data_IF_280602814089
#
_entry.id   IF_280602814089
#
_cell.length_a   1.000
_cell.length_b   1.000
_cell.length_c   1.000
_cell.angle_alpha   90.00
_cell.angle_beta   90.00
_cell.angle_gamma   90.00
#
_symmetry.space_group_name_H-M   'P 1'
#
loop_
_entity.id
_entity.type
_entity.pdbx_description
1 polymer ?
#
# COMPACT_ATOMS: atom_id res chain seq x y z
N UNK A 1 48.87 -28.40 33.69
CA UNK A 1 48.12 -27.37 33.98
C UNK A 1 48.14 -26.38 33.25
N UNK A 2 49.58 -26.02 32.48
CA UNK A 2 50.02 -25.31 31.94
C UNK A 2 49.13 -25.38 30.78
N UNK A 3 49.47 -26.32 30.16
CA UNK A 3 48.95 -26.33 28.48
C UNK A 3 47.61 -25.70 28.35
N UNK A 4 46.58 -26.07 28.69
CA UNK A 4 45.34 -25.55 28.87
C UNK A 4 45.35 -23.77 29.00
N UNK A 5 45.98 -23.66 29.70
CA UNK A 5 45.82 -21.85 29.79
C UNK A 5 46.62 -21.47 28.61
N UNK A 6 47.32 -21.91 27.34
CA UNK A 6 47.72 -21.53 26.23
C UNK A 6 46.88 -21.69 25.27
N UNK A 7 45.93 -22.92 25.31
CA UNK A 7 44.44 -23.10 24.52
C UNK A 7 43.77 -22.06 24.57
N UNK A 8 43.60 -21.57 25.86
CA UNK A 8 42.05 -20.76 25.90
C UNK A 8 42.63 -19.29 25.71
N UNK A 9 44.12 -18.63 25.79
CA UNK A 9 44.55 -17.78 25.52
C UNK A 9 44.49 -17.37 23.93
N UNK A 10 45.04 -18.24 23.34
CA UNK A 10 44.81 -18.59 21.57
C UNK A 10 43.74 -18.61 20.90
N UNK A 11 42.25 -18.95 21.58
CA UNK A 11 41.47 -19.04 21.31
C UNK A 11 40.61 -17.40 21.25
N UNK A 12 40.67 -16.82 22.74
CA UNK A 12 40.11 -15.52 22.71
C UNK A 12 41.28 -14.15 21.93
N UNK A 13 42.32 -15.03 21.09
CA UNK A 13 42.57 -13.97 20.32
C UNK A 13 42.16 -13.61 18.87
N UNK A 14 41.96 -15.09 18.36
CA UNK A 14 40.86 -15.82 17.12
C UNK A 14 39.98 -14.95 17.29
N UNK A 15 38.86 -14.79 18.19
CA UNK A 15 37.85 -14.34 18.34
C UNK A 15 37.32 -13.18 18.60
N UNK A 16 38.60 -12.32 18.58
CA UNK A 16 38.83 -11.24 18.56
C UNK A 16 39.63 -10.35 17.02
N UNK A 17 39.85 -11.11 16.98
CA UNK A 17 40.29 -10.67 15.12
C UNK A 17 38.93 -10.99 14.94
N UNK A 18 38.21 -12.09 14.49
CA UNK A 18 36.88 -12.01 13.55
C UNK A 18 35.89 -11.28 13.83
N UNK A 19 35.84 -10.46 15.34
CA UNK A 19 34.84 -9.77 15.66
C UNK A 19 35.06 -7.98 14.87
N UNK A 20 36.48 -7.66 14.81
CA UNK A 20 37.30 -6.95 14.54
C UNK A 20 37.43 -6.43 13.31
N UNK A 21 36.90 -8.01 12.25
CA UNK A 21 37.10 -8.29 10.47
C UNK A 21 35.40 -7.88 10.35
N UNK A 22 34.24 -7.92 11.04
CA UNK A 22 33.12 -8.63 10.87
C UNK A 22 32.57 -6.73 11.33
N UNK A 23 33.40 -5.90 12.09
CA UNK A 23 32.59 -4.68 12.78
C UNK A 23 33.64 -3.82 11.43
N UNK A 24 34.51 -4.14 10.65
CA UNK A 24 35.28 -2.90 9.65
C UNK A 24 34.52 -3.23 8.71
N UNK A 25 33.58 -4.74 8.34
CA UNK A 25 33.35 -5.09 7.18
C UNK A 25 31.57 -4.70 6.98
N UNK A 26 31.05 -4.39 8.28
CA UNK A 26 30.04 -3.98 8.48
C UNK A 26 29.77 -2.33 8.32
N UNK A 27 31.43 -1.38 8.23
CA UNK A 27 31.01 -0.46 8.72
C UNK A 27 31.33 0.53 7.12
N UNK A 28 32.49 -0.47 6.55
CA UNK A 28 31.96 -0.40 4.79
C UNK A 28 31.09 -0.45 4.06
N UNK A 29 30.21 -1.08 4.50
CA UNK A 29 28.75 -1.80 4.22
C UNK A 29 27.69 -0.56 4.33
N UNK A 30 27.94 0.04 5.52
CA UNK A 30 27.19 1.87 6.02
C UNK A 30 27.94 2.33 5.23
N UNK A 31 29.02 2.82 4.96
CA UNK A 31 29.72 3.84 4.23
C UNK A 31 29.28 3.54 2.62
N UNK A 32 29.03 3.19 1.93
CA UNK A 32 28.43 2.46 0.44
C UNK A 32 26.85 3.17 0.66
N UNK A 33 26.36 2.10 1.27
CA UNK A 33 25.03 2.37 1.20
C UNK A 33 24.85 4.41 1.40
N UNK A 34 25.35 4.96 2.62
CA UNK A 34 25.20 6.36 2.37
C UNK A 34 25.54 7.09 1.49
N UNK A 35 26.60 6.65 0.58
CA UNK A 35 26.95 7.22 -0.57
C UNK A 35 26.51 7.35 -1.95
N UNK A 36 25.63 5.77 -2.24
CA UNK A 36 24.29 5.60 -2.81
C UNK A 36 23.02 6.52 -2.83
N UNK A 37 22.93 6.95 -1.16
CA UNK A 37 21.65 7.41 -0.83
C UNK A 37 21.78 9.31 -1.57
N UNK A 38 22.84 9.45 -0.81
CA UNK A 38 23.56 11.02 -1.43
C UNK A 38 23.50 10.86 -3.28
N UNK A 39 23.80 9.93 -3.87
CA UNK A 39 23.33 10.14 -5.30
C UNK A 39 22.10 10.73 -5.37
N UNK A 40 21.57 9.73 -4.95
CA UNK A 40 20.17 9.43 -5.19
C UNK A 40 19.36 10.87 -4.54
N UNK A 41 19.73 11.53 -3.63
CA UNK A 41 19.06 12.82 -2.64
C UNK A 41 19.66 13.77 -3.95
N UNK A 42 20.91 13.89 -4.69
CA UNK A 42 21.28 14.94 -5.66
C UNK A 42 20.41 14.67 -7.07
N UNK A 43 20.42 13.29 -7.83
CA UNK A 43 19.49 13.18 -8.88
C UNK A 43 17.90 13.34 -8.73
N UNK A 44 17.45 13.42 -7.46
CA UNK A 44 16.06 14.17 -6.88
C UNK A 44 15.81 15.18 -6.90
N UNK A 45 16.98 15.79 -6.10
CA UNK A 45 17.07 17.65 -6.12
C UNK A 45 17.22 17.96 -7.86
N UNK A 46 17.61 17.73 -8.59
CA UNK A 46 17.96 17.99 -10.03
C UNK A 46 16.64 17.67 -10.80
N UNK A 47 16.06 16.98 -10.48
CA UNK A 47 14.79 16.62 -11.32
C UNK A 47 13.87 17.50 -10.79
N UNK A 48 14.10 17.77 -9.50
CA UNK A 48 13.25 19.06 -8.51
C UNK A 48 13.07 20.43 -9.30
N UNK A 49 14.54 21.01 -9.03
CA UNK A 49 14.66 21.85 -10.22
C UNK A 49 14.49 22.40 -11.08
N UNK A 50 14.84 20.76 -12.26
CA UNK A 50 14.48 21.27 -13.71
C UNK A 50 13.14 21.22 -13.93
N UNK A 51 12.22 20.47 -13.06
CA UNK A 51 10.30 20.71 -12.69
C UNK A 51 10.09 22.38 -12.46
N UNK A 52 11.13 22.63 -11.58
CA UNK A 52 10.40 24.04 -10.97
C UNK A 52 10.51 24.92 -12.35
N UNK A 53 12.17 24.93 -12.83
CA UNK A 53 12.59 25.61 -14.10
C UNK A 53 11.11 25.71 -15.44
N UNK A 54 10.87 24.72 -15.83
CA UNK A 54 9.80 24.20 -16.59
C UNK A 54 8.39 25.18 -15.92
N UNK A 55 7.89 25.01 -14.83
CA UNK A 55 6.70 25.63 -13.90
C UNK A 55 6.94 27.47 -14.37
N UNK A 56 8.47 28.00 -13.95
CA UNK A 56 8.33 29.24 -13.98
C UNK A 56 8.40 29.67 -15.53
N UNK A 57 9.11 28.67 -16.33
CA UNK A 57 9.08 29.26 -18.27
C UNK A 57 7.98 28.92 -18.62
N UNK A 58 6.70 28.75 -17.90
CA UNK A 58 5.39 28.44 -18.69
C UNK A 58 4.40 29.35 -18.20
N UNK A 59 4.74 30.11 -17.17
CA UNK A 59 3.69 31.42 -16.90
C UNK A 59 3.92 32.83 -17.85
N UNK A 60 4.11 32.43 -19.50
CA UNK A 60 4.45 33.24 -19.99
C UNK A 60 3.67 34.20 -21.61
N UNK A 61 3.22 32.37 -21.63
CA UNK A 61 2.60 32.68 -22.89
C UNK A 61 0.97 31.35 -23.04
N UNK A 62 0.29 32.32 -23.31
CA UNK A 62 -1.58 32.38 -23.80
C UNK A 62 -1.15 32.47 -24.80
N UNK A 63 -0.69 30.84 -25.90
CA UNK A 63 -0.82 30.74 -27.12
C UNK A 63 -1.35 28.79 -27.15
N UNK A 64 -1.90 28.49 -27.94
CA UNK A 64 -2.73 27.48 -28.50
C UNK A 64 -2.21 26.32 -28.31
N UNK A 65 -2.54 25.04 -27.48
CA UNK A 65 -2.26 24.10 -27.11
C UNK A 65 -1.93 23.01 -28.00
N UNK A 66 -0.40 22.62 -28.06
CA UNK A 66 -0.68 21.21 -28.86
C UNK A 66 -1.52 20.36 -28.79
N UNK A 67 -1.83 19.72 -29.34
CA UNK A 67 -2.64 18.27 -28.67
C UNK A 67 -1.56 17.73 -27.69
N UNK A 68 -1.97 17.32 -26.44
CA UNK A 68 -1.22 17.00 -25.39
C UNK A 68 -1.12 15.46 -25.60
N UNK A 69 -0.57 14.85 -25.81
CA UNK A 69 0.06 13.29 -26.19
C UNK A 69 -0.15 13.20 -24.29
N UNK A 70 -1.43 12.91 -24.16
CA UNK A 70 -2.05 12.06 -22.89
C UNK A 70 -1.20 11.20 -22.91
N UNK A 71 -0.71 10.63 -21.37
CA UNK A 71 0.73 9.56 -21.10
C UNK A 71 -0.29 8.36 -21.47
N UNK A 72 0.28 7.90 -22.47
CA UNK A 72 -0.44 7.03 -23.35
C UNK A 72 0.20 5.63 -22.34
N UNK A 73 -0.62 4.58 -21.63
CA UNK A 73 -0.25 3.97 -21.53
C UNK A 73 0.45 2.67 -21.80
N UNK A 74 1.53 2.37 -21.28
CA UNK A 74 2.32 1.37 -21.91
C UNK A 74 1.75 0.44 -22.28
N UNK A 75 1.75 0.07 -23.79
CA UNK A 75 1.34 -1.04 -24.28
C UNK A 75 1.39 -2.31 -23.80
N UNK A 76 0.54 -2.99 -23.21
CA UNK A 76 0.51 -3.49 -22.44
C UNK A 76 1.31 -5.03 -22.78
N UNK A 77 2.17 -5.06 -21.90
CA UNK A 77 2.92 -6.72 -22.22
C UNK A 77 1.65 -7.20 -21.61
N UNK A 78 1.77 -8.47 -22.53
CA UNK A 78 0.79 -9.70 -22.21
C UNK A 78 0.88 -10.30 -20.82
N UNK A 79 -0.29 -9.87 -20.10
CA UNK A 79 -0.36 -10.47 -18.60
C UNK A 79 -0.22 -12.37 -19.00
N UNK A 80 0.76 -12.52 -18.03
CA UNK A 80 0.79 -13.81 -18.08
C UNK A 80 -0.52 -14.71 -17.41
N UNK A 81 -1.42 -15.23 -18.09
CA UNK A 81 -2.73 -16.03 -17.25
C UNK A 81 -2.10 -17.01 -16.68
N UNK A 82 -1.95 -16.73 -15.15
CA UNK A 82 -1.12 -17.96 -14.39
C UNK A 82 -2.54 -18.97 -14.32
N UNK A 83 -2.25 -19.86 -14.93
CA UNK A 83 -3.10 -21.52 -15.14
C UNK A 83 -3.68 -21.57 -13.60
N UNK A 84 -3.36 -21.38 -12.71
CA UNK A 84 -3.72 -21.77 -11.24
C UNK A 84 -5.14 -20.96 -11.59
N UNK A 85 -5.03 -19.88 -11.94
CA UNK A 85 -6.63 -19.42 -11.51
C UNK A 85 -7.73 -19.67 -13.33
N UNK A 86 -7.57 -20.69 -13.66
CA UNK A 86 -8.45 -20.97 -14.26
C UNK A 86 -9.97 -20.66 -13.43
N UNK A 87 -10.51 -19.38 -13.87
CA UNK A 87 -11.91 -19.03 -13.74
C UNK A 87 -13.18 -19.55 -14.31
N UNK A 88 -13.34 -20.91 -13.12
CA UNK A 88 -14.74 -21.52 -14.60
C UNK A 88 -14.46 -23.02 -14.10
N UNK A 89 -13.98 -23.31 -12.70
CA UNK A 89 -14.15 -25.09 -12.34
C UNK A 89 -14.93 -24.85 -11.15
N UNK A 90 -15.79 -24.87 -11.10
CA UNK A 90 -17.26 -24.67 -10.51
C UNK A 90 -16.89 -25.04 -8.58
N UNK A 91 -15.76 -25.66 -8.53
CA UNK A 91 -15.78 -26.07 -6.86
C UNK A 91 -15.23 -24.99 -5.92
N UNK A 92 -14.30 -24.16 -6.33
CA UNK A 92 -13.66 -23.04 -5.55
C UNK A 92 -14.82 -21.96 -5.62
N UNK A 93 -15.49 -22.00 -6.56
CA UNK A 93 -16.38 -20.83 -6.08
C UNK A 93 -17.68 -21.44 -5.28
N UNK A 94 -18.22 -22.95 -4.98
CA UNK A 94 -18.95 -23.25 -4.33
C UNK A 94 -18.20 -23.00 -2.65
N UNK A 95 -17.06 -23.17 -2.71
CA UNK A 95 -16.51 -22.99 -1.00
C UNK A 95 -16.59 -21.73 -0.95
N UNK A 96 -16.28 -20.56 -1.60
CA UNK A 96 -16.18 -18.82 -1.29
C UNK A 96 -17.40 -18.83 -1.63
N UNK A 97 -18.44 -19.25 -1.99
CA UNK A 97 -19.93 -18.76 -1.77
C UNK A 97 -20.71 -19.57 -0.26
N UNK A 98 -20.29 -20.77 0.25
CA UNK A 98 -20.78 -21.15 1.48
C UNK A 98 -20.06 -20.70 2.58
N UNK A 99 -19.08 -20.06 2.91
CA UNK A 99 -18.11 -19.10 3.62
C UNK A 99 -18.59 -18.39 3.54
N UNK A 100 -19.09 -17.62 2.74
CA UNK A 100 -19.78 -16.10 2.27
C UNK A 100 -21.12 -16.05 3.02
N UNK A 101 -21.69 -17.18 2.48
CA UNK A 101 -23.18 -17.49 3.29
C UNK A 101 -23.07 -17.13 4.89
N UNK A 102 -22.00 -18.55 5.24
CA UNK A 102 -21.90 -18.65 6.50
C UNK A 102 -21.79 -17.51 7.31
N UNK A 103 -21.02 -16.49 6.43
CA UNK A 103 -20.52 -14.70 8.06
C UNK A 103 -21.99 -13.80 8.01
N UNK A 104 -22.24 -13.93 6.17
CA UNK A 104 -23.54 -12.65 5.72
C UNK A 104 -24.24 -13.16 6.01
N UNK A 105 -24.62 -14.21 6.18
CA UNK A 105 -26.48 -15.13 5.54
C UNK A 105 -26.37 -15.59 4.26
N UNK A 106 -27.67 -16.02 3.99
CA UNK A 106 -28.10 -16.44 3.02
C UNK A 106 -28.53 -15.30 1.74
N UNK A 107 -27.67 -15.38 0.24
CA UNK A 107 -28.14 -14.18 -0.48
C UNK A 107 -29.61 -13.79 -0.74
N UNK A 108 -30.52 -14.88 -0.25
CA UNK A 108 -31.41 -15.22 -1.09
C UNK A 108 -32.52 -13.84 -0.51
N UNK A 109 -32.44 -12.87 1.02
CA UNK A 109 -32.94 -12.13 1.63
C UNK A 109 -32.48 -11.09 1.49
N UNK A 110 -31.41 -10.36 1.10
CA UNK A 110 -31.47 -9.00 1.59
C UNK A 110 -30.16 -8.42 0.79
N UNK A 111 -28.99 -9.24 1.00
CA UNK A 111 -27.11 -8.61 0.64
C UNK A 111 -26.93 -8.76 -1.35
N UNK A 112 -27.73 -7.49 -1.39
CA UNK A 112 -27.67 -6.85 -3.00
C UNK A 112 -25.76 -6.69 -2.36
N UNK A 113 -24.83 -7.14 -3.25
CA UNK A 113 -23.93 -6.70 -3.19
C UNK A 113 -23.96 -5.41 -4.12
N UNK A 114 -22.65 -4.91 -3.21
CA UNK A 114 -22.72 -3.42 -3.26
C UNK A 114 -21.35 -3.23 -3.65
N UNK A 115 -21.02 -2.45 -4.62
CA UNK A 115 -20.24 -1.93 -5.56
C UNK A 115 -18.94 -1.22 -4.32
N UNK A 116 -17.44 -1.96 -4.51
CA UNK A 116 -16.91 -2.52 -5.39
C UNK A 116 -16.85 -4.19 -5.21
N UNK A 117 -18.58 -4.53 -4.29
CA UNK A 117 -18.21 -6.17 -4.01
C UNK A 117 -19.50 -6.56 -5.11
N UNK A 118 -18.58 -7.55 -6.12
CA UNK A 118 -19.61 -8.67 -7.40
C UNK A 118 -19.41 -9.46 -6.81
N UNK A 119 -19.23 -10.23 -5.82
CA UNK A 119 -19.17 -11.68 -5.36
C UNK A 119 -18.88 -11.87 -4.51
N UNK A 120 -19.21 -13.16 -3.80
CA UNK A 120 -18.34 -13.92 -2.85
C UNK A 120 -16.64 -13.59 -2.76
N UNK A 121 -16.19 -12.79 -2.02
CA UNK A 121 -14.58 -12.63 -1.75
C UNK A 121 -14.50 -12.32 -3.24
N UNK A 122 -14.88 -11.44 -4.12
CA UNK A 122 -14.69 -10.91 -4.94
C UNK A 122 -15.14 -9.35 -5.63
N UNK A 123 -14.06 -8.70 -5.79
CA UNK A 123 -13.88 -7.18 -5.61
C UNK A 123 -13.55 -6.78 -7.10
N UNK A 124 -14.67 -5.09 -8.02
CA UNK A 124 -14.89 -4.97 -8.70
C UNK A 124 -13.54 -4.09 -9.45
N UNK A 125 -12.42 -3.73 -9.82
CA UNK A 125 -11.48 -3.06 -10.24
C UNK A 125 -11.87 -1.92 -11.06
N UNK A 126 -11.80 -0.69 -10.74
CA UNK A 126 -12.12 0.68 -11.97
C UNK A 126 -11.13 -0.07 -13.13
N UNK A 127 -11.68 0.66 -14.37
CA UNK A 127 -11.18 0.24 -15.63
C UNK A 127 -10.36 1.03 -15.83
N UNK A 128 -9.56 2.22 -15.23
CA UNK A 128 -8.85 2.70 -15.24
C UNK A 128 -7.65 2.76 -14.08
N UNK A 129 -7.90 1.63 -13.15
CA UNK A 129 -6.97 1.42 -11.74
C UNK A 129 -5.56 0.80 -12.93
N UNK A 130 -4.48 1.24 -12.39
CA UNK A 130 -3.33 1.38 -13.03
C UNK A 130 -3.04 -0.26 -12.08
N UNK A 131 -3.16 -1.52 -13.17
CA UNK A 131 -2.87 -2.58 -12.61
C UNK A 131 -1.72 -2.97 -12.65
N UNK A 132 -0.41 -2.72 -13.27
CA UNK A 132 0.90 -2.89 -13.98
C UNK A 132 1.34 -2.03 -12.79
N UNK A 133 1.22 -1.24 -12.56
CA UNK A 133 1.73 -0.04 -11.44
C UNK A 133 1.43 -0.33 -9.67
N UNK A 134 -0.06 -0.70 -9.81
CA UNK A 134 -0.47 -0.64 -8.42
C UNK A 134 -0.85 -2.27 -7.75
N UNK A 135 -0.54 -3.39 -8.96
CA UNK A 135 -0.53 -4.79 -8.57
C UNK A 135 0.47 -5.82 -8.70
N UNK A 136 0.90 -5.61 -10.12
CA UNK A 136 1.72 -6.22 -11.09
C UNK A 136 3.54 -6.16 -10.25
N UNK A 137 3.72 -5.11 -11.01
CA UNK A 137 5.27 -4.66 -10.65
C UNK A 137 5.94 -4.82 -11.92
N UNK A 138 7.00 -4.25 -12.24
CA UNK A 138 7.80 -4.89 -13.26
C UNK A 138 8.16 -6.32 -13.11
N UNK A 139 7.51 -6.95 -14.00
CA UNK A 139 7.90 -8.35 -14.06
C UNK A 139 7.38 -9.25 -13.63
N UNK A 140 6.07 -8.83 -12.50
CA UNK A 140 5.08 -9.44 -12.10
C UNK A 140 5.97 -9.26 -9.93
N UNK A 141 7.04 -8.56 -10.00
CA UNK A 141 7.70 -8.29 -8.81
C UNK A 141 7.12 -8.09 -7.42
N UNK A 142 5.99 -6.97 -7.38
CA UNK A 142 5.12 -6.40 -6.40
C UNK A 142 3.98 -7.67 -6.12
N UNK A 143 3.36 -8.15 -6.89
CA UNK A 143 2.89 -9.46 -6.84
C UNK A 143 2.98 -10.78 -6.02
N UNK A 144 4.42 -10.76 -6.51
CA UNK A 144 4.87 -11.77 -5.72
C UNK A 144 5.63 -11.44 -4.54
N UNK A 145 6.29 -10.67 -4.34
CA UNK A 145 6.41 -9.94 -2.71
C UNK A 145 4.83 -9.99 -1.85
N UNK A 146 3.57 -9.52 -2.37
CA UNK A 146 2.38 -9.53 -2.02
C UNK A 146 2.06 -10.76 -1.72
N UNK A 147 2.41 -12.17 -2.51
CA UNK A 147 1.77 -12.92 -2.07
C UNK A 147 2.57 -13.93 -1.19
N UNK A 148 3.93 -13.41 -1.06
CA UNK A 148 4.64 -13.76 0.23
C UNK A 148 4.53 -13.32 1.09
N UNK A 149 3.66 -12.20 1.38
CA UNK A 149 3.57 -11.49 2.45
C UNK A 149 1.66 -12.36 3.16
N UNK A 150 1.34 -12.68 2.33
CA UNK A 150 0.02 -13.39 2.80
C UNK A 150 0.23 -14.66 3.52
N UNK A 151 -0.85 -14.88 4.98
CA UNK A 151 -0.91 -16.23 4.66
C UNK A 151 -0.56 -17.40 4.16
N UNK A 152 0.22 -18.85 4.50
CA UNK A 152 0.26 -19.51 3.59
C UNK A 152 -0.80 -19.88 2.54
N UNK A 153 -1.64 -20.36 3.15
CA UNK A 153 -3.00 -20.58 2.87
C UNK A 153 -4.10 -19.89 1.63
N UNK A 154 -3.63 -18.54 2.27
CA UNK A 154 -4.64 -17.59 1.27
C UNK A 154 -3.60 -17.00 -0.24
N UNK A 155 -4.72 -16.90 -0.87
CA UNK A 155 -4.31 -16.03 -2.06
C UNK A 155 -4.66 -15.08 -3.04
N UNK A 156 -4.40 -13.77 -3.50
CA UNK A 156 -5.34 -13.04 -4.14
C UNK A 156 -4.79 -13.42 -5.62
N UNK A 157 -6.24 -13.18 -6.31
CA UNK A 157 -5.84 -14.09 -7.98
C UNK A 157 -7.30 -12.42 -8.68
N UNK A 158 -7.19 -12.48 -9.97
CA UNK A 158 -8.03 -11.72 -10.61
C UNK A 158 -8.53 -12.28 -11.99
N UNK A 159 -9.49 -12.00 -12.23
CA UNK A 159 -10.61 -12.16 -13.73
C UNK A 159 -10.28 -11.47 -14.63
N UNK A 160 -10.12 -12.05 -15.80
CA UNK A 160 -9.87 -11.28 -16.97
C UNK A 160 -11.35 -11.41 -17.53
N UNK A 161 -11.40 -10.28 -18.29
CA UNK A 161 -12.53 -10.19 -19.27
C UNK A 161 -12.24 -9.25 -20.09
N UNK A 162 -12.02 -9.53 -21.66
CA UNK A 162 -11.48 -8.67 -22.57
C UNK A 162 -10.16 -8.08 -22.55
N UNK A 163 -9.33 -8.93 -22.32
CA UNK A 163 -7.91 -8.78 -22.06
C UNK A 163 -7.25 -7.81 -20.82
N UNK A 164 -8.07 -7.60 -20.04
CA UNK A 164 -8.07 -6.95 -19.09
C UNK A 164 -8.28 -7.59 -17.51
N UNK A 165 -7.77 -7.31 -16.38
CA UNK A 165 -7.67 -7.44 -15.16
C UNK A 165 -9.14 -7.03 -15.04
N UNK A 166 -10.74 -7.42 -14.62
CA UNK A 166 -11.88 -6.59 -13.81
C UNK A 166 -12.05 -6.78 -12.93
N UNK A 167 -11.86 -7.78 -11.62
CA UNK A 167 -12.30 -8.48 -10.76
C UNK A 167 -10.54 -8.78 -9.63
N UNK A 168 -10.65 -8.43 -8.82
CA UNK A 168 -10.04 -9.65 -7.91
C UNK A 168 -10.83 -10.45 -6.84
N UNK A 169 -10.04 -11.88 -6.69
CA UNK A 169 -10.40 -13.06 -6.08
C UNK A 169 -9.91 -13.14 -4.98
N UNK A 170 -10.40 -13.19 -4.37
CA UNK A 170 -10.00 -13.70 -2.73
C UNK A 170 -10.11 -15.02 -2.28
N UNK A 171 -8.77 -15.55 -2.07
CA UNK A 171 -9.56 -17.13 -1.76
C UNK A 171 -8.32 -18.33 -1.28
N UNK A 172 -8.66 -19.04 -1.13
CA UNK A 172 -7.53 -20.56 -0.35
C UNK A 172 -6.47 -20.87 -1.54
N UNK A 173 -4.95 -21.04 -1.24
CA UNK A 173 -4.60 -21.92 -2.31
C UNK A 173 -4.81 -23.04 -2.33
N UNK A 174 -4.64 -23.50 -3.70
CA UNK A 174 -4.93 -24.83 -3.91
C UNK A 174 -4.39 -26.23 -3.71
N UNK A 175 -3.38 -25.85 -3.11
CA UNK A 175 -2.83 -26.73 -2.22
C UNK A 175 -3.18 -26.88 -0.43
N UNK A 176 -3.69 -25.95 -0.56
CA UNK A 176 -4.68 -26.17 1.14
C UNK A 176 -6.37 -26.08 1.06
N UNK A 177 -6.43 -26.95 0.29
CA UNK A 177 -8.51 -27.25 0.44
C UNK A 177 -8.86 -27.28 1.76
N UNK A 178 -7.79 -27.93 2.07
CA UNK A 178 -8.08 -28.28 4.46
C UNK A 178 -8.73 -26.94 4.90
N UNK A 179 -7.97 -26.17 4.43
CA UNK A 179 -7.96 -24.66 5.18
C UNK A 179 -9.34 -24.28 4.92
N UNK A 180 -9.73 -24.18 4.21
CA UNK A 180 -11.77 -23.69 3.79
C UNK A 180 -12.82 -25.14 5.00
N UNK A 181 -12.09 -25.72 5.33
CA UNK A 181 -12.81 -26.46 6.64
C UNK A 181 -12.40 -25.97 7.86
N UNK A 182 -11.70 -25.47 7.87
CA UNK A 182 -11.19 -24.53 9.63
C UNK A 182 -11.69 -23.19 9.78
N UNK A 183 -12.63 -22.99 10.23
CA UNK A 183 -13.26 -21.70 10.79
C UNK A 183 -12.42 -20.38 11.31
N UNK A 184 -11.51 -21.07 11.36
CA UNK A 184 -9.97 -19.93 12.00
C UNK A 184 -9.81 -19.09 10.87
N UNK A 185 -9.51 -20.29 9.89
CA UNK A 185 -8.74 -19.29 8.05
C UNK A 185 -9.98 -19.25 7.89
N UNK A 186 -11.25 -18.63 8.24
CA UNK A 186 -12.27 -18.16 7.24
C UNK A 186 -11.97 -16.94 7.81
N UNK A 187 -11.81 -16.38 8.96
CA UNK A 187 -11.10 -14.94 9.77
C UNK A 187 -10.11 -14.65 8.75
N UNK A 188 -9.21 -14.91 8.69
CA UNK A 188 -8.56 -14.36 8.27
C UNK A 188 -8.67 -14.25 6.85
N UNK A 189 -9.35 -15.15 5.90
CA UNK A 189 -10.01 -15.24 4.72
C UNK A 189 -10.77 -13.76 4.40
N UNK A 190 -11.26 -13.66 5.95
CA UNK A 190 -12.43 -12.25 5.70
C UNK A 190 -11.49 -10.74 6.01
N UNK A 191 -10.22 -10.80 6.92
CA UNK A 191 -9.63 -9.54 6.86
C UNK A 191 -8.96 -9.42 5.67
N UNK A 192 -8.84 -10.59 4.96
CA UNK A 192 -7.77 -9.91 3.94
C UNK A 192 -8.58 -9.46 2.76
N UNK A 193 -9.89 -10.06 2.30
CA UNK A 193 -11.08 -9.69 1.77
C UNK A 193 -11.09 -7.56 2.28
N UNK A 194 -11.82 -7.51 3.29
CA UNK A 194 -11.88 -6.32 3.78
C UNK A 194 -10.94 -5.54 3.11
N UNK A 195 -9.68 -5.96 3.78
CA UNK A 195 -8.45 -5.01 3.53
C UNK A 195 -8.69 -4.91 1.82
N UNK A 196 -8.61 -5.62 1.23
CA UNK A 196 -8.58 -5.59 -0.19
C UNK A 196 -9.59 -4.58 -0.83
N UNK A 197 -10.78 -4.78 -0.39
CA UNK A 197 -12.07 -4.11 -0.48
C UNK A 197 -11.78 -2.53 -0.49
N UNK A 198 -11.11 -2.16 1.41
CA UNK A 198 -10.85 -0.87 1.35
C UNK A 198 -9.65 -0.44 0.27
N UNK A 199 -8.61 -1.12 0.31
CA UNK A 199 -7.95 -0.59 -1.07
C UNK A 199 -8.42 -0.12 -2.24
N UNK A 200 -9.44 -0.82 -2.92
CA UNK A 200 -10.27 -0.84 -4.04
C UNK A 200 -10.95 0.57 -4.05
N UNK A 201 -11.39 0.89 -2.89
CA UNK A 201 -12.47 1.76 -2.58
C UNK A 201 -11.42 3.44 -2.04
N UNK A 202 -10.08 3.02 -1.77
CA UNK A 202 -9.42 4.10 -1.99
C UNK A 202 -8.67 4.53 -3.07
N UNK A 203 -8.39 3.29 -3.81
CA UNK A 203 -7.88 3.33 -5.34
C UNK A 203 -9.04 4.02 -6.58
N UNK A 204 -10.35 3.84 -5.96
CA UNK A 204 -11.45 4.49 -6.66
C UNK A 204 -11.30 5.85 -6.27
N UNK A 205 -10.82 6.94 -5.32
CA UNK A 205 -10.40 7.33 -4.56
C UNK A 205 -9.28 8.60 -5.40
N UNK A 206 -8.31 7.85 -6.10
CA UNK A 206 -7.26 8.40 -6.62
C UNK A 206 -5.98 8.23 -5.78
N UNK A 207 -5.58 6.87 -4.84
CA UNK A 207 -5.11 6.52 -3.91
C UNK A 207 -4.05 5.66 -5.03
N UNK A 208 -2.44 6.05 -5.04
CA UNK A 208 -1.61 5.77 -5.89
C UNK A 208 -0.78 4.63 -4.83
N UNK A 209 -1.11 4.26 -3.55
CA UNK A 209 -0.75 3.09 -2.91
C UNK A 209 -0.90 1.78 -3.38
N UNK A 210 -0.03 0.86 -3.81
CA UNK A 210 0.47 -0.43 -4.10
C UNK A 210 -0.74 -1.04 -3.08
N UNK A 211 -1.48 -2.15 -3.41
CA UNK A 211 -1.96 -3.06 -2.72
C UNK A 211 -0.99 -3.92 -2.04
N UNK A 212 0.25 -3.99 -1.64
CA UNK A 212 1.09 -4.86 -0.86
C UNK A 212 1.06 -3.77 0.32
N UNK A 213 1.58 -2.67 -0.28
CA UNK A 213 1.55 -1.07 1.10
C UNK A 213 0.62 -1.02 1.58
N UNK A 214 -0.75 -1.54 0.81
CA UNK A 214 -2.16 -0.97 1.71
C UNK A 214 -2.29 -1.88 2.37
N UNK A 215 -1.72 -3.08 2.26
CA UNK A 215 -2.25 -4.29 3.46
C UNK A 215 -1.30 -4.00 4.53
N UNK A 216 -0.40 -3.52 3.85
CA UNK A 216 0.89 -3.65 4.92
C UNK A 216 0.45 -2.59 6.50
N UNK A 217 -0.16 -1.43 5.62
CA UNK A 217 -0.92 -0.16 6.33
C UNK A 217 -1.52 -0.55 7.34
N UNK A 218 -2.80 -1.40 6.99
CA UNK A 218 -3.42 -2.25 7.52
C UNK A 218 -3.33 -3.46 8.55
N UNK A 219 -2.36 -4.13 8.41
CA UNK A 219 -2.04 -4.55 9.24
C UNK A 219 -1.24 -3.77 10.74
N UNK A 220 -0.18 -2.63 10.06
CA UNK A 220 0.41 -2.37 11.28
C UNK A 220 -0.70 -1.38 12.04
N UNK A 221 -1.65 -0.53 11.46
CA UNK A 221 -2.65 -0.08 11.89
C UNK A 221 -2.82 -0.60 12.88
N UNK A 222 -4.04 -2.38 12.74
CA UNK A 222 -4.63 -3.32 13.57
C UNK A 222 -3.83 -3.05 14.73
N UNK A 223 -2.60 -3.49 14.64
CA UNK A 223 -1.12 -3.51 15.21
C UNK A 223 -1.03 -2.56 16.70
N UNK A 224 -1.05 -1.26 16.20
CA UNK A 224 -1.47 0.04 16.66
C UNK A 224 -2.30 0.03 17.49
N UNK A 225 -3.73 -0.24 16.99
CA UNK A 225 -5.24 -0.10 17.96
C UNK A 225 -5.47 -1.24 18.82
N UNK A 226 -4.47 -1.99 18.84
CA UNK A 226 -5.26 -3.43 19.45
C UNK A 226 -5.42 -3.16 21.40
N UNK A 227 -5.75 -1.92 21.51
CA UNK A 227 -5.95 -1.42 23.32
C UNK A 227 -7.29 -0.58 23.09
N UNK A 228 -7.59 -0.83 21.82
CA UNK A 228 -9.77 -0.71 22.17
C UNK A 228 -10.44 -1.73 20.83
N UNK A 229 -10.94 -2.13 21.71
CA UNK A 229 -12.07 -3.01 20.65
C UNK A 229 -12.70 -2.59 19.20
N UNK A 230 -12.34 -3.68 18.73
CA UNK A 230 -13.53 -4.14 17.42
C UNK A 230 -13.63 -2.64 16.53
N UNK A 231 -12.92 -1.78 16.24
CA UNK A 231 -13.36 -0.90 15.45
C UNK A 231 -14.14 -1.53 13.92
N UNK A 232 -15.01 -0.63 14.03
CA UNK A 232 -16.31 -1.49 13.21
C UNK A 232 -15.94 -1.91 11.65
N UNK A 233 -15.68 -3.55 11.45
CA UNK A 233 -15.91 -3.46 10.09
C UNK A 233 -16.66 -3.10 9.08
N UNK A 234 -16.54 -2.33 8.10
CA UNK A 234 -16.70 -2.20 6.30
C UNK A 234 -17.77 -0.81 7.19
N UNK A 235 -17.87 0.34 8.09
CA UNK A 235 -18.81 1.06 8.07
C UNK A 235 -18.62 2.33 7.09
N UNK A 236 -17.52 2.52 6.36
CA UNK A 236 -17.20 3.48 5.67
C UNK A 236 -17.18 3.16 4.12
N UNK A 237 -17.21 1.87 3.56
CA UNK A 237 -16.85 1.64 2.76
C UNK A 237 -18.47 1.49 1.65
N UNK A 238 -19.55 2.15 2.68
CA UNK A 238 -21.10 1.58 2.26
C UNK A 238 -21.65 2.92 1.15
N UNK A 239 -21.24 3.83 0.52
CA UNK A 239 -21.74 5.15 0.39
C UNK A 239 -21.04 5.31 -1.46
N UNK A 240 -20.67 4.80 -2.26
CA UNK A 240 -20.85 5.24 -3.83
C UNK A 240 -21.66 4.53 -4.87
N UNK A 241 -22.83 4.28 -4.31
CA UNK A 241 -23.76 3.57 -5.22
C UNK A 241 -24.52 4.36 -6.40
N UNK A 242 -24.17 5.73 -6.63
CA UNK A 242 -25.06 6.42 -7.95
C UNK A 242 -23.53 8.07 -8.26
N UNK A 243 -22.09 7.24 -8.46
CA UNK A 243 -21.42 8.64 -9.07
C UNK A 243 -21.14 8.59 -10.20
N UNK A 244 -20.80 9.30 -10.90
CA UNK A 244 -20.47 9.52 -12.23
C UNK A 244 -19.26 8.88 -12.20
N UNK A 245 -18.62 7.51 -13.04
CA UNK A 245 -17.53 7.00 -13.00
C UNK A 245 -16.60 8.23 -13.89
N UNK A 246 -16.94 8.94 -15.11
CA UNK A 246 -15.88 9.68 -15.82
C UNK A 246 -15.67 10.76 -14.46
N UNK A 247 -16.43 11.47 -13.57
CA UNK A 247 -16.28 12.37 -12.66
C UNK A 247 -14.90 11.91 -11.74
N UNK A 248 -15.52 10.96 -11.46
CA UNK A 248 -14.64 9.66 -10.29
C UNK A 248 -12.99 9.42 -10.97
N UNK A 249 -13.34 8.90 -12.17
CA UNK A 249 -12.15 8.77 -13.21
C UNK A 249 -11.22 9.77 -13.21
N UNK A 250 -11.35 11.04 -13.81
CA UNK A 250 -10.55 12.31 -13.39
C UNK A 250 -10.35 12.79 -12.19
N UNK A 251 -11.21 12.45 -11.00
CA UNK A 251 -10.92 13.12 -10.02
C UNK A 251 -9.48 11.97 -9.22
N UNK A 252 -9.78 10.65 -9.66
CA UNK A 252 -8.97 9.84 -9.39
C UNK A 252 -7.27 9.91 -10.21
N UNK A 253 -7.41 10.22 -11.28
CA UNK A 253 -6.34 10.70 -11.84
C UNK A 253 -5.17 12.11 -11.32
N UNK A 254 -6.23 12.94 -10.77
CA UNK A 254 -6.21 14.07 -10.54
C UNK A 254 -5.15 14.17 -8.95
N UNK A 255 -5.89 13.12 -8.28
CA UNK A 255 -5.20 12.99 -7.02
C UNK A 255 -4.05 11.85 -6.94
N UNK A 256 -3.78 10.98 -8.09
CA UNK A 256 -2.68 10.52 -8.67
C UNK A 256 -1.59 11.37 -8.82
N UNK A 257 -1.77 11.74 -9.55
CA UNK A 257 -0.82 12.63 -10.18
C UNK A 257 -0.54 13.91 -8.97
N UNK A 258 -1.40 14.43 -8.19
CA UNK A 258 -1.35 15.07 -6.79
C UNK A 258 -0.24 14.30 -6.06
N UNK A 259 -0.36 12.97 -6.10
CA UNK A 259 0.27 11.88 -4.63
C UNK A 259 1.81 11.79 -5.38
N UNK A 260 2.17 11.97 -6.71
CA UNK A 260 3.09 11.78 -6.84
C UNK A 260 3.95 13.35 -6.47
N UNK A 261 3.73 14.22 -7.10
CA UNK A 261 3.89 15.83 -6.37
C UNK A 261 4.24 16.11 -5.12
N UNK A 262 3.53 15.39 -3.97
CA UNK A 262 3.28 15.62 -2.58
C UNK A 262 4.39 14.99 -1.80
N UNK A 263 4.60 13.21 -2.38
CA UNK A 263 5.13 12.26 -1.95
C UNK A 263 6.37 12.53 -1.22
N UNK A 264 7.04 13.19 -2.05
CA UNK A 264 8.74 14.12 -1.96
C UNK A 264 8.53 14.82 -0.53
N UNK A 265 7.36 15.84 -0.39
CA UNK A 265 7.69 16.76 0.37
C UNK A 265 7.28 16.56 1.84
N UNK A 266 6.38 15.50 1.50
CA UNK A 266 5.72 14.52 3.13
C UNK A 266 7.17 13.87 3.88
N UNK A 267 8.03 12.61 2.91
CA UNK A 267 8.96 12.55 3.16
C UNK A 267 10.35 13.40 3.49
N UNK A 268 10.36 14.58 3.04
CA UNK A 268 11.47 15.72 3.66
C UNK A 268 10.72 15.85 5.09
N UNK A 269 9.77 16.33 5.45
CA UNK A 269 9.28 16.38 6.68
C UNK A 269 9.54 15.15 7.56
N UNK A 270 9.40 13.69 7.33
CA UNK A 270 9.45 12.54 8.10
C UNK A 270 10.83 12.30 8.14
N UNK A 271 11.59 12.92 7.67
CA UNK A 271 13.16 12.64 7.68
C UNK A 271 13.38 13.43 8.06
N UNK A 272 13.83 14.86 7.74
CA UNK A 272 14.36 16.24 8.65
C UNK A 272 13.37 16.59 9.83
N UNK A 273 12.58 16.36 10.18
CA UNK A 273 12.21 16.72 11.63
C UNK A 273 11.82 15.78 12.74
N UNK A 274 12.24 16.83 13.39
CA UNK A 274 12.55 15.90 15.32
C UNK A 274 10.81 15.38 15.43
N UNK A 275 10.82 14.37 16.03
CA UNK A 275 9.50 13.67 16.63
C UNK A 275 8.87 14.68 17.20
N UNK A 276 9.53 15.58 18.19
CA UNK A 276 8.66 16.57 19.32
C UNK A 276 7.97 17.07 17.90
N UNK A 277 8.22 17.69 16.67
CA UNK A 277 7.92 18.74 16.05
C UNK A 277 6.98 17.87 14.68
N UNK A 278 7.67 16.44 14.39
CA UNK A 278 6.95 16.07 13.49
C UNK A 278 4.91 16.38 13.63
N UNK A 279 4.51 16.16 14.14
CA UNK A 279 2.94 16.38 14.16
C UNK A 279 2.41 17.56 13.47
N UNK A 280 3.16 18.27 13.85
CA UNK A 280 2.41 19.87 13.65
C UNK A 280 2.88 20.24 12.05
N UNK A 281 4.76 19.56 12.20
CA UNK A 281 4.76 19.96 10.83
C UNK A 281 4.09 18.97 10.04
N UNK A 282 3.27 18.20 9.92
CA UNK A 282 2.42 17.42 9.22
C UNK A 282 0.99 17.97 9.01
N UNK A 283 0.62 18.41 10.17
CA UNK A 283 -0.71 19.56 10.44
C UNK A 283 -0.67 20.70 9.00
N UNK A 284 0.73 21.55 9.59
CA UNK A 284 1.01 22.63 8.87
C UNK A 284 0.92 22.55 7.23
N UNK A 285 1.47 21.25 7.37
CA UNK A 285 1.45 21.05 5.59
C UNK A 285 0.19 20.66 4.97
N UNK A 286 -0.47 19.63 5.77
CA UNK A 286 -1.47 19.67 5.41
C UNK A 286 -3.12 20.72 5.14
N UNK A 287 -2.56 21.39 6.28
CA UNK A 287 -3.45 22.78 6.50
C UNK A 287 -3.03 24.28 5.33
N UNK A 288 -2.02 23.90 4.39
CA UNK A 288 -1.29 25.04 3.87
C UNK A 288 -2.59 25.66 2.78
N UNK A 289 -2.45 26.90 2.92
CA UNK A 289 -3.41 27.75 2.12
C UNK A 289 -2.93 27.41 0.67
N UNK A 290 -4.71 27.20 0.15
CA UNK A 290 -4.36 26.92 -1.06
C UNK A 290 -4.41 25.51 -1.95
N UNK A 291 -4.79 24.37 -0.64
CA UNK A 291 -4.57 23.14 -0.36
C UNK A 291 -5.97 22.38 -1.10
N UNK A 292 -5.71 21.89 -2.06
CA UNK A 292 -7.18 21.64 -2.43
C UNK A 292 -7.19 19.79 -2.09
N UNK A 293 -7.92 19.41 -1.14
CA UNK A 293 -8.66 18.08 -0.52
C UNK A 293 -7.80 17.89 0.32
N UNK A 294 -7.98 18.64 1.44
CA UNK A 294 -7.25 18.40 2.97
C UNK A 294 -7.10 17.04 3.62
N UNK A 295 -8.58 15.80 3.17
CA UNK A 295 -8.14 14.82 3.54
C UNK A 295 -7.53 13.64 3.14
N UNK A 296 -7.52 13.99 1.71
CA UNK A 296 -6.32 12.82 0.98
C UNK A 296 -5.23 13.78 1.19
N UNK A 297 -4.84 14.70 1.75
CA UNK A 297 -3.20 15.31 2.35
C UNK A 297 -3.11 14.24 3.03
N UNK A 298 -3.56 14.19 4.71
CA UNK A 298 -3.76 13.58 5.93
C UNK A 298 -3.73 12.24 5.32
N UNK A 299 -4.49 11.54 4.73
CA UNK A 299 -4.20 10.18 4.56
C UNK A 299 -3.26 9.58 3.54
N UNK A 300 -2.40 10.60 2.54
CA UNK A 300 -1.17 10.24 2.24
C UNK A 300 -0.04 10.72 3.00
N UNK A 301 -0.23 11.89 3.84
CA UNK A 301 0.69 11.68 5.29
C UNK A 301 0.60 10.53 6.20
N UNK A 302 -0.25 9.60 6.61
CA UNK A 302 -0.02 9.17 6.93
C UNK A 302 0.07 7.43 6.93
N UNK A 303 0.34 7.63 5.25
CA UNK A 303 0.64 6.19 4.74
C UNK A 303 1.81 6.20 4.83
N UNK A 304 2.08 7.10 4.49
CA UNK A 304 3.71 6.91 4.35
C UNK A 304 4.82 7.58 5.57
N UNK A 305 4.33 7.81 6.77
CA UNK A 305 4.57 7.81 7.83
C UNK A 305 4.38 6.76 8.77
N UNK A 306 3.48 5.70 8.57
CA UNK A 306 2.88 4.09 8.69
C UNK A 306 4.05 3.28 8.10
N UNK A 307 4.48 3.31 6.49
CA UNK A 307 5.59 2.57 6.10
C UNK A 307 6.60 2.96 6.27
N UNK A 308 6.71 4.23 6.70
CA UNK A 308 8.26 4.44 6.70
C UNK A 308 9.06 4.58 7.79
N UNK A 309 7.62 4.10 9.25
CA UNK A 309 7.65 3.50 10.54
C UNK A 309 8.26 2.06 10.55
N UNK A 310 7.31 1.21 9.57
CA UNK A 310 7.47 -0.40 9.67
C UNK A 310 8.42 -0.40 8.68
N UNK A 311 8.87 0.49 7.60
CA UNK A 311 10.38 -0.34 7.26
C UNK A 311 11.44 -0.29 7.79
N UNK A 312 11.53 0.79 9.39
CA UNK A 312 12.32 0.98 10.38
C UNK A 312 12.32 0.05 11.86
N UNK A 313 11.34 -0.90 11.80
CA UNK A 313 10.59 -1.80 12.66
C UNK A 313 10.00 -0.58 14.02
N UNK A 314 10.00 0.47 13.96
CA UNK A 314 9.39 1.57 14.87
C UNK A 314 8.16 1.29 14.84
N UNK A 315 7.76 0.08 15.76
CA UNK A 315 6.14 0.07 16.37
C UNK A 315 5.45 1.16 16.96
N UNK A 316 6.30 1.73 17.78
CA UNK A 316 5.52 2.98 18.83
C UNK A 316 5.10 4.50 17.81
N UNK A 317 6.02 4.61 16.41
CA UNK A 317 6.11 5.36 15.22
C UNK A 317 4.49 5.49 14.56
N UNK A 318 4.44 3.68 14.19
CA UNK A 318 3.03 3.32 13.87
C UNK A 318 1.82 3.90 14.91
N UNK A 319 1.79 3.61 15.88
CA UNK A 319 0.84 3.94 16.56
C UNK A 319 0.65 5.77 16.90
N UNK A 320 1.85 6.57 16.60
CA UNK A 320 1.54 7.83 16.67
C UNK A 320 0.86 8.45 15.60
N UNK A 321 1.49 7.44 14.36
CA UNK A 321 0.78 8.12 12.83
C UNK A 321 -0.83 7.63 12.95
N UNK A 322 -1.16 7.06 13.36
CA UNK A 322 -2.19 6.41 13.18
C UNK A 322 -3.19 7.35 14.21
N UNK A 323 -2.62 7.68 15.35
CA UNK A 323 -3.27 8.40 16.11
C UNK A 323 -3.53 9.84 15.70
N UNK A 324 -2.53 10.24 14.95
CA UNK A 324 -2.17 11.59 14.59
C UNK A 324 -3.19 11.82 13.28
N UNK A 325 -3.51 10.61 12.37
CA UNK A 325 -4.41 10.84 11.46
C UNK A 325 -5.61 10.64 12.17
N UNK A 326 -5.78 9.96 12.90
CA UNK A 326 -7.52 10.24 13.58
C UNK A 326 -7.95 11.72 14.07
N UNK A 327 -6.94 12.09 14.88
CA UNK A 327 -7.11 13.51 15.36
C UNK A 327 -7.36 14.12 13.99
N UNK A 328 -6.49 14.85 13.61
CA UNK A 328 -6.63 15.36 12.87
C UNK A 328 -7.58 15.36 11.71
N UNK A 329 -8.04 13.85 11.32
CA UNK A 329 -9.39 13.73 10.48
C UNK A 329 -10.99 14.20 11.25
N UNK A 330 -10.56 13.85 12.19
CA UNK A 330 -11.84 14.63 13.32
C UNK A 330 -11.43 16.03 13.46
N UNK A 331 -10.48 16.55 13.53
CA UNK A 331 -10.52 18.03 13.59
C UNK A 331 -10.99 18.60 12.29
N UNK A 332 -10.35 18.20 10.70
CA UNK A 332 -11.05 18.41 9.88
C UNK A 332 -12.58 18.44 9.59
N UNK A 333 -13.01 17.49 9.76
CA UNK A 333 -14.70 16.96 9.61
C UNK A 333 -15.65 18.29 10.52
N UNK A 334 -14.65 18.61 11.58
CA UNK A 334 -15.31 19.64 12.53
C UNK A 334 -15.32 21.13 11.88
N UNK A 335 -14.46 21.29 10.51
CA UNK A 335 -14.47 22.72 10.09
C UNK A 335 -15.20 22.76 9.06
N UNK A 336 -15.69 22.14 8.20
CA UNK A 336 -16.77 21.63 7.09
C UNK A 336 -18.26 21.71 7.57
#
# INVERSE_FOLDING_TARGET
MEENAVIDKSWAEEVAEEKAKAENKKALEKSDAALVMEKKALEAKAIYEAEVTKIRAGRGKKGKEPVSDAPIMPKMTPLPVRRDFEVGKDERLAVRHKIWESINGSIDGSLSFRDPVVGPFEVALPPWLDFHGLIWGEDGELYERLLSSLHEFLTVGWIIAGARPRCLVIGFKPSYEDAASRSRHWHDLTTLWEDVVAWVSRARYGSCTTLLDSLAIQHWSRMAVASNKSQGRLEGAQSASERDLAAEEQKALERHNMAGALTPEVYAILQEQPRTTLEASLEAWVRREGSVDKHFRVTLAANLWIMSAAKKERAGWVTEAVRWQQVITLSLSKEE
#
